data_IF_549600158379
#
_entry.id   IF_549600158379
#
_cell.length_a   1.000
_cell.length_b   1.000
_cell.length_c   1.000
_cell.angle_alpha   90.00
_cell.angle_beta   90.00
_cell.angle_gamma   90.00
#
_symmetry.space_group_name_H-M   'P 1'
#
loop_
_entity.id
_entity.type
_entity.pdbx_description
1 polymer ?
#
# COMPACT_ATOMS: atom_id res chain seq x y z
N UNK A 1 -18.93 36.14 3.83
CA UNK A 1 -17.85 36.23 4.37
C UNK A 1 -17.26 35.34 2.81
N UNK A 2 -16.35 35.86 2.08
CA UNK A 2 -15.50 34.56 1.23
C UNK A 2 -14.74 33.92 1.78
N UNK A 3 -14.75 32.65 1.57
CA UNK A 3 -13.85 31.96 1.50
C UNK A 3 -12.71 31.51 0.75
N UNK A 4 -11.83 32.46 1.00
CA UNK A 4 -10.85 32.93 -0.05
C UNK A 4 -9.73 31.51 1.28
N UNK A 5 -9.99 30.39 1.14
CA UNK A 5 -8.83 29.23 1.86
C UNK A 5 -7.62 29.68 0.63
N UNK A 6 -7.06 30.45 1.14
CA UNK A 6 -5.35 30.58 0.62
C UNK A 6 -4.93 29.45 -0.26
N UNK A 7 -4.75 29.23 -1.89
CA UNK A 7 -4.45 28.17 -2.16
C UNK A 7 -2.64 27.80 -1.88
N UNK A 8 -2.21 28.60 -1.10
CA UNK A 8 -1.04 28.26 0.05
C UNK A 8 -1.45 27.25 0.96
N UNK A 9 -2.08 26.94 1.70
CA UNK A 9 -2.63 25.90 2.17
C UNK A 9 -2.90 24.55 2.00
N UNK A 10 -3.32 24.39 0.18
CA UNK A 10 -3.56 23.12 -0.12
C UNK A 10 -2.53 22.31 -0.51
N UNK A 11 -0.99 23.18 -0.69
CA UNK A 11 -0.20 22.37 -1.65
C UNK A 11 1.34 22.39 0.15
N UNK A 12 1.81 21.09 0.26
CA UNK A 12 2.90 21.35 0.65
C UNK A 12 4.35 20.54 0.05
N UNK A 13 5.54 21.26 0.70
CA UNK A 13 7.12 21.18 0.00
C UNK A 13 6.97 19.74 -0.46
N UNK A 14 6.93 19.54 -1.63
CA UNK A 14 7.75 18.12 -2.10
C UNK A 14 8.40 17.70 -1.23
N UNK A 15 9.76 18.38 -1.39
CA UNK A 15 10.92 17.88 -1.41
C UNK A 15 11.02 17.02 -0.06
N UNK A 16 10.59 18.15 1.23
CA UNK A 16 10.44 17.57 2.96
C UNK A 16 10.09 15.84 2.80
N UNK A 17 8.76 16.09 2.30
CA UNK A 17 7.92 14.59 2.18
C UNK A 17 8.78 13.53 1.47
N UNK A 18 9.59 13.92 0.99
CA UNK A 18 9.83 12.98 -0.15
C UNK A 18 11.27 12.19 0.79
N UNK A 19 11.67 13.43 1.09
CA UNK A 19 12.79 12.77 2.28
C UNK A 19 12.21 12.20 3.49
N UNK A 20 11.35 12.53 3.73
CA UNK A 20 10.52 11.84 5.11
C UNK A 20 10.47 10.34 4.49
N UNK A 21 9.54 10.41 3.82
CA UNK A 21 9.07 9.21 3.05
C UNK A 21 10.19 8.09 2.22
N UNK A 22 11.23 8.82 2.06
CA UNK A 22 12.25 7.58 1.70
C UNK A 22 13.28 7.41 2.93
N UNK A 23 13.02 8.11 4.41
CA UNK A 23 13.59 7.84 5.49
C UNK A 23 12.59 6.61 5.91
N UNK A 24 11.36 6.66 5.68
CA UNK A 24 10.44 5.85 6.53
C UNK A 24 10.75 4.06 5.71
N UNK A 25 10.83 4.35 4.09
CA UNK A 25 11.17 2.85 3.60
C UNK A 25 12.33 2.36 3.96
N UNK A 26 13.40 3.29 4.16
CA UNK A 26 14.45 2.66 4.58
C UNK A 26 14.75 1.81 6.03
N UNK A 27 14.07 2.70 7.11
CA UNK A 27 14.33 2.43 8.48
C UNK A 27 13.05 1.33 8.80
N UNK A 28 12.42 1.01 7.99
CA UNK A 28 11.04 0.25 8.14
C UNK A 28 11.84 -0.90 7.38
N UNK A 29 12.92 -1.19 6.58
CA UNK A 29 12.90 -2.01 5.50
C UNK A 29 12.03 -2.67 4.50
N UNK A 30 10.83 -2.24 4.62
CA UNK A 30 9.47 -2.53 4.03
C UNK A 30 9.43 -1.80 2.55
N UNK A 31 8.80 -2.37 1.50
CA UNK A 31 8.91 -2.28 -0.09
C UNK A 31 8.00 -0.96 0.18
N UNK A 32 8.07 0.02 -0.28
CA UNK A 32 7.63 1.54 -0.44
C UNK A 32 5.73 1.49 -0.61
N UNK A 33 5.31 0.28 -1.32
CA UNK A 33 3.97 0.17 -1.70
C UNK A 33 3.52 -0.17 0.09
N UNK A 34 4.02 -0.83 0.79
CA UNK A 34 3.20 -1.58 2.07
C UNK A 34 3.63 0.03 3.01
N UNK A 35 4.43 0.91 3.04
CA UNK A 35 4.66 2.21 3.87
C UNK A 35 3.62 2.96 3.10
N UNK A 36 3.12 2.98 1.53
CA UNK A 36 2.31 4.27 1.14
C UNK A 36 0.88 3.43 1.50
N UNK A 37 0.42 2.33 1.64
CA UNK A 37 -0.51 1.46 2.39
C UNK A 37 -1.13 1.39 4.02
N UNK A 38 0.33 1.63 4.47
CA UNK A 38 0.13 2.10 5.95
C UNK A 38 -0.06 3.85 6.24
N UNK A 39 0.21 4.36 5.33
CA UNK A 39 0.07 5.96 5.57
C UNK A 39 -1.24 6.21 4.64
N UNK A 40 -1.97 5.72 4.37
CA UNK A 40 -3.00 5.71 3.92
C UNK A 40 -3.30 6.44 2.05
N UNK A 41 -2.39 6.42 1.63
CA UNK A 41 -1.98 6.96 0.62
C UNK A 41 -2.05 6.65 -0.62
N UNK A 42 -2.23 6.55 -2.09
CA UNK A 42 -2.20 6.11 -3.02
C UNK A 42 -0.82 5.63 -3.77
N UNK A 43 -0.62 4.19 -4.17
CA UNK A 43 0.95 3.84 -4.65
C UNK A 43 1.24 4.57 -5.58
N UNK A 44 0.53 5.37 -6.23
CA UNK A 44 0.47 6.18 -7.58
C UNK A 44 1.29 7.51 -6.81
N UNK A 45 0.78 8.14 -5.88
CA UNK A 45 1.27 9.47 -5.15
C UNK A 45 2.41 9.80 -4.42
N UNK A 46 2.61 7.93 -3.83
CA UNK A 46 4.06 7.42 -3.65
C UNK A 46 4.97 7.34 -4.38
N UNK A 47 5.17 6.85 -5.15
CA UNK A 47 6.05 6.69 -6.38
C UNK A 47 6.14 7.87 -6.87
N UNK A 48 5.70 8.84 -7.42
CA UNK A 48 5.88 10.44 -7.93
C UNK A 48 5.86 10.89 -6.48
N UNK A 49 6.22 11.05 -5.12
CA UNK A 49 6.98 11.82 -4.38
C UNK A 49 8.30 11.25 -4.56
N UNK A 50 8.48 9.78 -4.34
CA UNK A 50 10.00 9.14 -4.04
C UNK A 50 10.90 9.48 -5.46
N UNK A 51 10.51 9.26 -6.94
CA UNK A 51 10.98 9.23 -8.26
C UNK A 51 10.58 10.34 -9.09
N UNK A 52 9.31 11.26 -8.82
CA UNK A 52 9.14 12.14 -9.61
C UNK A 52 7.73 11.62 -11.17
N UNK A 53 7.64 11.77 -12.02
CA UNK A 53 7.19 11.85 -12.91
C UNK A 53 7.91 11.80 -14.17
N UNK A 54 8.53 10.52 -14.50
CA UNK A 54 9.37 10.60 -16.09
C UNK A 54 10.30 11.07 -15.44
N UNK A 55 10.99 10.83 -14.26
CA UNK A 55 12.57 11.32 -13.54
C UNK A 55 12.40 12.95 -13.34
N UNK A 56 11.57 13.57 -13.48
CA UNK A 56 11.17 14.69 -12.93
C UNK A 56 10.59 14.92 -11.28
N UNK A 57 11.15 15.58 -10.21
CA UNK A 57 10.48 15.17 -9.21
C UNK A 57 9.23 16.30 -9.37
N UNK A 58 8.16 16.15 -8.53
CA UNK A 58 6.79 16.53 -8.52
C UNK A 58 6.95 17.90 -7.66
N UNK A 59 6.22 18.88 -8.70
CA UNK A 59 6.03 20.32 -8.04
C UNK A 59 5.31 20.59 -6.93
N UNK A 60 4.26 19.52 -7.03
CA UNK A 60 3.44 20.01 -5.97
C UNK A 60 2.72 18.73 -5.72
N UNK A 61 2.53 18.78 -4.32
CA UNK A 61 2.14 17.75 -3.18
C UNK A 61 0.62 18.33 -2.36
N UNK A 62 -0.26 17.68 -2.42
CA UNK A 62 -1.67 17.85 -1.49
C UNK A 62 -1.48 17.72 -0.07
N UNK A 63 -1.64 18.57 0.17
CA UNK A 63 -1.77 18.82 1.60
C UNK A 63 -2.12 17.28 2.83
N UNK A 64 -3.67 17.17 2.17
CA UNK A 64 -3.98 15.90 2.88
C UNK A 64 -3.23 14.50 2.87
N UNK A 65 -1.84 14.74 1.29
CA UNK A 65 -1.32 13.47 1.22
C UNK A 65 -0.05 13.49 2.05
N UNK A 66 0.47 14.72 2.05
CA UNK A 66 1.27 15.24 3.37
C UNK A 66 1.52 14.98 4.68
N UNK A 67 0.07 15.29 5.06
CA UNK A 67 -0.76 15.16 6.42
C UNK A 67 -0.53 13.46 7.03
N UNK A 68 -1.44 12.65 5.65
CA UNK A 68 -1.41 11.24 5.77
C UNK A 68 -0.01 11.05 6.12
N UNK A 69 1.31 11.42 5.34
CA UNK A 69 2.57 11.02 5.51
C UNK A 69 3.16 11.20 6.87
N UNK A 70 2.93 12.68 7.18
CA UNK A 70 3.96 13.01 8.53
C UNK A 70 2.69 12.19 9.45
N UNK A 71 1.63 11.89 9.60
CA UNK A 71 0.59 10.93 10.86
C UNK A 71 1.68 9.60 11.03
N UNK A 72 2.49 9.20 10.19
CA UNK A 72 2.99 8.08 10.13
C UNK A 72 4.13 8.23 10.55
N UNK A 73 4.41 7.58 11.88
CA UNK A 73 5.70 7.83 12.45
C UNK A 73 6.48 6.39 12.19
N UNK A 74 7.89 6.52 12.43
CA UNK A 74 8.81 5.01 12.33
C UNK A 74 8.50 4.21 13.29
N UNK A 75 7.87 4.50 14.38
CA UNK A 75 7.47 3.06 15.20
C UNK A 75 5.66 2.72 15.06
N UNK A 76 5.03 3.81 14.89
CA UNK A 76 3.80 3.15 14.07
C UNK A 76 3.98 1.92 12.94
N UNK A 77 5.44 2.29 12.06
CA UNK A 77 5.28 1.34 11.53
C UNK A 77 5.99 -0.44 11.62
N UNK A 78 6.82 0.09 13.02
CA UNK A 78 7.60 -0.97 14.18
C UNK A 78 6.18 -1.91 14.40
N UNK A 79 4.80 -0.72 15.27
CA UNK A 79 3.77 -1.64 16.07
C UNK A 79 3.08 -2.20 15.05
N UNK A 80 2.85 -1.86 13.63
CA UNK A 80 2.03 -2.45 12.49
C UNK A 80 2.11 -4.13 12.94
N UNK A 81 3.32 -4.47 13.28
CA UNK A 81 3.22 -5.77 13.58
C UNK A 81 2.84 -6.64 14.64
N UNK A 82 1.99 -5.79 15.60
CA UNK A 82 1.82 -6.21 16.75
C UNK A 82 0.48 -5.56 17.00
N UNK A 83 -0.35 -4.55 16.43
CA UNK A 83 -1.57 -4.32 16.09
C UNK A 83 -2.78 -4.63 15.82
N UNK A 84 -3.58 -5.25 16.06
CA UNK A 84 -4.71 -6.14 15.93
C UNK A 84 -5.56 -5.12 15.23
N UNK A 85 -6.22 -5.23 14.05
CA UNK A 85 -6.96 -4.97 12.94
C UNK A 85 -8.03 -6.17 12.27
N UNK A 86 -9.37 -5.51 12.16
CA UNK A 86 -10.63 -6.88 11.86
C UNK A 86 -9.71 -7.19 10.44
N UNK A 87 -9.94 -8.25 10.64
CA UNK A 87 -9.35 -9.33 8.93
C UNK A 87 -10.55 -9.28 8.03
N UNK A 88 -11.82 -8.62 8.15
CA UNK A 88 -12.89 -8.74 7.17
C UNK A 88 -12.71 -7.86 5.63
N UNK A 89 -11.93 -6.96 5.83
CA UNK A 89 -11.32 -6.18 4.74
C UNK A 89 -9.91 -6.90 4.00
N UNK A 90 -9.26 -7.33 4.45
CA UNK A 90 -8.06 -7.72 4.32
C UNK A 90 -8.12 -9.26 3.54
N UNK A 91 -9.31 -10.12 4.17
CA UNK A 91 -10.21 -11.45 3.17
C UNK A 91 -10.90 -10.99 2.28
N UNK A 92 -12.24 -9.64 2.33
CA UNK A 92 -12.34 -9.47 1.08
C UNK A 92 -11.19 -9.08 -0.19
N UNK A 93 -10.18 -8.63 -0.14
CA UNK A 93 -9.06 -8.15 -0.74
C UNK A 93 -8.63 -9.53 -1.59
N UNK A 94 -8.05 -10.05 -0.62
CA UNK A 94 -7.41 -11.74 -0.73
C UNK A 94 -8.76 -12.49 -1.87
N UNK A 95 -9.85 -12.22 -1.27
CA UNK A 95 -10.93 -13.22 -2.07
C UNK A 95 -11.18 -12.81 -3.53
N UNK A 96 -10.98 -11.07 -3.33
CA UNK A 96 -11.40 -10.61 -4.66
C UNK A 96 -10.25 -11.10 -5.73
N UNK A 97 -9.16 -10.97 -5.18
CA UNK A 97 -7.49 -11.38 -5.80
C UNK A 97 -8.16 -12.90 -6.77
N UNK A 98 -8.42 -13.75 -5.85
CA UNK A 98 -8.88 -14.78 -6.29
C UNK A 98 -9.91 -14.88 -7.59
N UNK A 99 -10.96 -13.96 -6.77
CA UNK A 99 -12.22 -13.98 -8.39
C UNK A 99 -11.45 -13.21 -9.48
N UNK A 100 -10.45 -12.65 -9.43
CA UNK A 100 -9.50 -12.19 -10.64
C UNK A 100 -8.99 -13.15 -11.11
N UNK A 101 -8.62 -14.47 -10.53
CA UNK A 101 -8.18 -15.71 -11.46
C UNK A 101 -6.35 -15.37 -10.92
N UNK A 102 -6.13 -14.65 -9.46
CA UNK A 102 -4.50 -14.69 -9.11
C UNK A 102 -4.85 -16.12 -7.90
N UNK A 103 -3.65 -16.83 -8.46
CA UNK A 103 -3.60 -18.65 -7.65
C UNK A 103 -2.61 -18.45 -6.63
N UNK A 104 -2.30 -19.35 -5.36
CA UNK A 104 -1.49 -18.63 -4.61
C UNK A 104 0.21 -18.93 -4.85
N UNK A 105 0.65 -19.91 -5.80
CA UNK A 105 1.81 -19.64 -5.97
C UNK A 105 2.19 -18.02 -6.65
N UNK A 106 1.68 -17.61 -7.39
CA UNK A 106 1.57 -16.34 -7.53
C UNK A 106 1.67 -15.28 -6.37
N UNK A 107 0.58 -15.06 -5.56
CA UNK A 107 0.51 -14.43 -4.66
C UNK A 107 1.90 -14.53 -3.32
N UNK A 108 2.20 -15.52 -3.47
CA UNK A 108 3.06 -16.11 -2.69
C UNK A 108 4.21 -15.29 -3.21
N UNK A 109 4.78 -14.77 -4.56
CA UNK A 109 5.74 -14.00 -4.90
C UNK A 109 5.60 -12.61 -3.98
N UNK A 110 4.65 -11.53 -3.44
CA UNK A 110 4.43 -10.36 -2.49
C UNK A 110 3.83 -10.62 -1.27
N UNK A 111 3.11 -11.86 -1.00
CA UNK A 111 2.45 -12.11 0.28
C UNK A 111 3.02 -12.90 1.05
N UNK A 112 2.94 -13.24 2.41
CA UNK A 112 3.83 -13.95 3.02
C UNK A 112 2.58 -15.25 3.43
N UNK A 113 3.12 -16.42 3.79
CA UNK A 113 2.20 -17.44 4.09
C UNK A 113 1.37 -17.45 4.90
N UNK A 114 1.93 -16.21 6.18
CA UNK A 114 1.01 -15.80 7.42
C UNK A 114 -0.18 -14.70 6.85
N UNK A 115 0.00 -14.20 5.78
CA UNK A 115 -0.94 -13.43 5.27
C UNK A 115 -2.29 -14.49 4.35
N UNK A 116 -1.30 -15.41 3.69
CA UNK A 116 -2.18 -16.07 2.63
C UNK A 116 -3.00 -17.15 3.84
N UNK A 117 -3.02 -17.65 5.10
CA UNK A 117 -3.71 -18.28 5.58
C UNK A 117 -5.05 -17.67 6.29
N UNK A 118 -5.25 -16.38 5.95
CA UNK A 118 -6.18 -15.29 6.51
C UNK A 118 -7.23 -15.87 5.40
N UNK A 119 -7.33 -15.57 3.56
CA UNK A 119 -8.04 -16.21 2.94
C UNK A 119 -8.80 -17.72 3.26
N UNK A 120 -7.50 -18.50 3.42
CA UNK A 120 -8.39 -20.21 3.72
C UNK A 120 -8.80 -20.09 5.31
N UNK A 121 -8.54 -19.38 6.42
CA UNK A 121 -9.11 -19.62 7.68
C UNK A 121 -10.02 -18.58 8.16
N UNK A 122 -11.59 -18.30 7.99
CA UNK A 122 -12.85 -17.59 8.63
C UNK A 122 -12.86 -17.90 9.85
N UNK A 123 -11.84 -18.55 10.50
CA UNK A 123 -11.81 -18.54 12.14
C UNK A 123 -10.90 -17.01 12.74
N UNK A 124 -10.02 -16.51 12.22
CA UNK A 124 -9.19 -15.35 12.76
C UNK A 124 -9.98 -14.53 12.11
N UNK A 125 -10.70 -13.70 13.53
CA UNK A 125 -11.33 -12.75 13.30
C UNK A 125 -10.32 -11.22 13.28
N UNK A 126 -9.49 -11.29 13.41
CA UNK A 126 -8.26 -10.21 13.56
C UNK A 126 -6.81 -10.40 12.55
N UNK A 127 -6.40 -9.79 11.79
CA UNK A 127 -5.00 -9.96 11.56
C UNK A 127 -4.19 -8.48 11.88
N UNK A 128 -2.87 -8.66 12.31
CA UNK A 128 -2.18 -6.97 11.77
C UNK A 128 -2.21 -6.53 11.20
N UNK A 129 -2.03 -4.72 11.36
CA UNK A 129 -1.96 -3.70 10.68
C UNK A 129 -0.93 -3.78 9.44
N UNK A 130 0.06 -4.38 10.11
CA UNK A 130 1.36 -4.81 8.78
C UNK A 130 0.87 -5.99 7.74
N UNK A 131 0.20 -6.84 8.15
CA UNK A 131 -0.63 -7.56 7.11
C UNK A 131 -1.85 -7.51 5.98
N UNK A 132 -3.10 -6.51 6.80
CA UNK A 132 -3.27 -5.64 6.28
C UNK A 132 -2.31 -5.03 5.14
N UNK A 133 -2.14 -3.93 5.44
CA UNK A 133 -1.28 -3.10 4.57
C UNK A 133 -0.63 -4.01 3.43
N UNK A 134 0.02 -5.20 3.93
CA UNK A 134 0.46 -5.88 2.45
C UNK A 134 -0.38 -6.45 1.59
N UNK A 135 -1.42 -6.90 2.14
CA UNK A 135 -2.25 -7.24 1.43
C UNK A 135 -3.12 -5.81 -0.08
N UNK A 136 -3.15 -4.89 0.68
CA UNK A 136 -3.94 -3.82 0.25
C UNK A 136 -2.66 -3.32 -0.47
N UNK A 137 -1.69 -3.44 -0.30
CA UNK A 137 -0.53 -3.35 -1.31
C UNK A 137 -0.40 -4.01 -2.52
N UNK A 138 -0.35 -5.07 -1.83
CA UNK A 138 -0.43 -6.44 -3.37
C UNK A 138 -1.40 -6.27 -4.05
N UNK A 139 -3.05 -6.30 -3.58
CA UNK A 139 -4.39 -5.96 -3.98
C UNK A 139 -3.86 -4.53 -5.02
N UNK A 140 -3.68 -3.04 -5.00
CA UNK A 140 -3.10 -2.03 -5.87
C UNK A 140 -2.33 -2.46 -6.78
N UNK A 141 -1.16 -3.11 -6.52
CA UNK A 141 -0.29 -3.25 -7.51
C UNK A 141 -1.00 -4.36 -8.31
N UNK A 142 -1.26 -5.56 -8.03
CA UNK A 142 -2.38 -6.45 -9.23
C UNK A 142 -2.97 -6.05 -10.12
N UNK A 143 -4.21 -4.97 -9.43
CA UNK A 143 -5.06 -4.48 -10.04
C UNK A 143 -4.78 -2.92 -10.88
N UNK A 144 -3.78 -2.43 -10.80
CA UNK A 144 -3.60 -1.64 -11.02
C UNK A 144 -2.47 -1.70 -12.56
N UNK A 145 -1.63 -2.85 -12.29
CA UNK A 145 -1.19 -3.76 -13.65
C UNK A 145 -1.92 -4.07 -14.62
N UNK A 146 -2.12 -3.80 -15.72
CA UNK A 146 -3.25 -4.63 -16.02
C UNK A 146 -3.51 -6.05 -16.24
N UNK A 147 -4.39 -7.03 -15.55
CA UNK A 147 -4.85 -8.33 -15.18
C UNK A 147 -3.70 -9.53 -15.66
N UNK A 148 -4.14 -10.32 -14.65
CA UNK A 148 -3.03 -11.75 -14.48
C UNK A 148 -2.64 -11.78 -15.59
N UNK A 149 -1.52 -12.15 -15.50
CA UNK A 149 -0.55 -13.23 -16.69
C UNK A 149 -1.55 -14.25 -16.80
N UNK A 150 -2.32 -15.05 -18.07
CA UNK A 150 -2.85 -16.23 -18.03
C UNK A 150 -2.27 -17.13 -17.59
N UNK A 151 -2.02 -17.61 -16.55
CA UNK A 151 -1.34 -19.19 -16.87
C UNK A 151 -2.08 -19.95 -18.20
N UNK A 152 -0.80 -19.87 -18.66
CA UNK A 152 -1.42 -21.17 -19.89
C UNK A 152 -1.55 -22.31 -19.47
N UNK A 153 -2.82 -23.05 -19.76
CA UNK A 153 -3.24 -23.72 -19.36
C UNK A 153 -1.64 -25.57 -19.79
N UNK A 154 -1.85 -26.11 -18.86
CA UNK A 154 -0.47 -27.27 -19.67
C UNK A 154 -1.42 -28.38 -20.33
N UNK A 155 -2.00 -27.64 -21.37
CA UNK A 155 -2.49 -29.38 -22.39
C UNK A 155 -1.23 -30.06 -22.75
N UNK A 156 -1.05 -30.98 -22.59
CA UNK A 156 -0.37 -31.96 -22.91
C UNK A 156 -0.43 -33.23 -21.95
N UNK A 157 -1.13 -34.40 -21.97
CA UNK A 157 -1.35 -35.38 -22.92
C UNK A 157 -0.59 -36.61 -21.40
#
# INVERSE_FOLDING_TARGET
MNDEIDEADTWAEPHLFRCWAAMLVRTSGLHWRIVAAMAGISPTAMSHLLWGRSGRPISRLHVATATALMDLAPEDIQQAGHTRVPASRTRGLLDGLHHLGWTEPQLATWLTRSDMRLATSRAAFYCTRLTAARVQACYDYLTSSATPRAATPDTAA
#
